data_IF_175305444210
#
_entry.id   IF_175305444210
#
_cell.length_a   1.000
_cell.length_b   1.000
_cell.length_c   1.000
_cell.angle_alpha   90.00
_cell.angle_beta   90.00
_cell.angle_gamma   90.00
#
_symmetry.space_group_name_H-M   'P 1'
#
loop_
_entity.id
_entity.type
_entity.pdbx_description
1 polymer ?
#
# COMPACT_ATOMS: atom_id res chain seq x y z
N UNK A 1 19.97 -20.65 -59.20
CA UNK A 1 20.81 -20.12 -57.98
C UNK A 1 19.67 -19.39 -57.39
N UNK A 2 18.65 -19.62 -56.37
CA UNK A 2 18.02 -18.91 -55.04
C UNK A 2 17.18 -18.05 -55.45
N UNK A 3 15.95 -18.42 -55.41
CA UNK A 3 14.92 -18.02 -54.71
C UNK A 3 14.26 -17.93 -53.49
N UNK A 4 15.22 -16.93 -52.58
CA UNK A 4 14.84 -17.44 -51.09
C UNK A 4 13.16 -16.72 -50.68
N UNK A 5 12.50 -17.91 -49.71
CA UNK A 5 11.18 -17.87 -49.54
C UNK A 5 10.80 -16.87 -48.27
N UNK A 6 9.27 -16.57 -48.54
CA UNK A 6 9.21 -15.84 -47.45
C UNK A 6 8.14 -16.76 -46.68
N UNK A 7 8.76 -16.66 -45.23
CA UNK A 7 7.90 -17.37 -44.39
C UNK A 7 7.24 -16.92 -43.02
N UNK A 8 6.28 -16.04 -42.64
CA UNK A 8 5.94 -15.28 -41.19
C UNK A 8 5.83 -16.31 -40.33
N UNK A 9 6.80 -15.62 -39.23
CA UNK A 9 6.75 -16.48 -38.12
C UNK A 9 5.32 -16.14 -37.27
N UNK A 10 5.04 -17.25 -36.87
CA UNK A 10 3.16 -17.72 -36.11
C UNK A 10 3.62 -17.39 -34.74
N UNK A 11 2.93 -17.00 -34.21
CA UNK A 11 2.87 -16.10 -32.22
C UNK A 11 1.87 -17.46 -31.71
N UNK A 12 2.35 -18.85 -31.78
CA UNK A 12 1.55 -19.91 -30.95
C UNK A 12 1.48 -19.21 -29.74
N UNK A 13 0.53 -18.79 -29.40
CA UNK A 13 0.17 -18.69 -27.86
C UNK A 13 -0.27 -20.03 -26.77
N UNK A 14 0.93 -20.48 -26.49
CA UNK A 14 0.45 -21.65 -25.22
C UNK A 14 -0.83 -21.52 -24.39
N UNK A 15 -1.70 -22.21 -24.29
CA UNK A 15 -3.00 -22.34 -23.63
C UNK A 15 -1.70 -22.84 -21.98
N UNK A 16 -1.73 -21.78 -20.92
CA UNK A 16 -1.30 -21.84 -19.69
C UNK A 16 -2.73 -22.79 -18.85
N UNK A 17 -3.36 -23.80 -19.23
CA UNK A 17 -4.12 -24.45 -17.77
C UNK A 17 -3.43 -24.90 -16.75
N UNK A 18 -3.48 -23.96 -15.35
CA UNK A 18 -3.71 -23.91 -14.21
C UNK A 18 -4.88 -24.79 -13.86
N UNK A 19 -5.32 -25.64 -13.16
CA UNK A 19 -6.19 -25.59 -12.66
C UNK A 19 -6.37 -24.93 -11.58
N UNK A 20 -7.01 -23.52 -11.42
CA UNK A 20 -7.52 -22.55 -10.29
C UNK A 20 -8.51 -22.99 -9.40
N UNK A 21 -8.12 -23.67 -8.61
CA UNK A 21 -9.20 -24.38 -7.74
C UNK A 21 -10.08 -23.03 -7.10
N UNK A 22 -11.49 -22.71 -7.60
CA UNK A 22 -11.79 -21.57 -7.20
C UNK A 22 -11.82 -21.23 -5.31
N UNK A 23 -11.18 -20.46 -4.86
CA UNK A 23 -11.29 -20.23 -3.14
C UNK A 23 -12.85 -20.11 -3.20
N UNK A 24 -13.35 -20.74 -1.39
CA UNK A 24 -15.12 -20.97 -1.45
C UNK A 24 -14.85 -19.50 -1.07
N UNK A 25 -15.94 -18.86 -1.81
CA UNK A 25 -16.23 -17.42 -1.73
C UNK A 25 -16.56 -17.57 -0.21
N UNK A 26 -16.20 -16.70 0.75
CA UNK A 26 -16.64 -16.72 2.38
C UNK A 26 -18.15 -16.37 2.17
N UNK A 27 -18.95 -17.55 2.88
CA UNK A 27 -19.96 -17.43 2.97
C UNK A 27 -20.49 -15.62 3.72
N UNK A 28 -21.59 -15.06 3.20
CA UNK A 28 -21.37 -13.72 3.57
C UNK A 28 -22.14 -13.75 4.98
N UNK A 29 -22.58 -14.68 5.34
CA UNK A 29 -23.27 -14.60 6.79
C UNK A 29 -22.12 -14.33 7.81
N UNK A 30 -21.35 -15.74 7.34
CA UNK A 30 -20.07 -15.59 8.83
C UNK A 30 -18.64 -14.30 8.23
N UNK A 31 -18.87 -13.56 7.58
CA UNK A 31 -18.29 -12.11 7.87
C UNK A 31 -19.31 -11.30 8.59
N UNK A 32 -20.32 -11.16 8.58
CA UNK A 32 -20.97 -10.29 9.60
C UNK A 32 -20.87 -10.82 11.17
N UNK A 33 -20.94 -12.33 11.20
CA UNK A 33 -20.49 -12.39 12.60
C UNK A 33 -19.32 -12.19 13.20
N UNK A 34 -17.96 -12.23 12.60
CA UNK A 34 -16.76 -11.78 12.65
C UNK A 34 -16.67 -10.28 12.96
N UNK A 35 -17.34 -9.45 12.11
CA UNK A 35 -17.66 -7.99 11.76
C UNK A 35 -18.18 -7.53 12.89
N UNK A 36 -19.18 -8.09 13.94
CA UNK A 36 -19.96 -8.22 15.10
C UNK A 36 -19.33 -8.34 15.90
N UNK A 37 -18.36 -9.58 16.11
CA UNK A 37 -17.25 -10.26 17.16
C UNK A 37 -16.51 -9.13 17.37
N UNK A 38 -15.52 -8.83 16.28
CA UNK A 38 -14.31 -7.64 16.34
C UNK A 38 -14.89 -6.28 16.09
N UNK A 39 -16.38 -5.91 16.32
CA UNK A 39 -16.72 -4.36 16.79
C UNK A 39 -16.78 -4.57 18.46
N UNK A 40 -17.59 -5.86 18.97
CA UNK A 40 -17.75 -5.84 20.05
C UNK A 40 -16.26 -6.01 21.30
N UNK A 41 -15.10 -6.52 20.68
CA UNK A 41 -13.88 -6.30 21.28
C UNK A 41 -13.18 -5.16 21.06
N UNK A 42 -13.18 -4.40 19.87
CA UNK A 42 -13.03 -3.30 19.98
C UNK A 42 -13.80 -2.14 20.75
N UNK A 43 -15.13 -2.53 20.89
CA UNK A 43 -15.45 -1.64 22.03
C UNK A 43 -15.39 -1.41 23.38
N UNK A 44 -14.62 -2.86 24.05
CA UNK A 44 -13.82 -2.94 25.12
C UNK A 44 -12.72 -2.46 25.07
N UNK A 45 -12.24 -1.30 24.27
CA UNK A 45 -11.01 -0.81 24.58
C UNK A 45 -10.82 0.32 25.31
N UNK A 46 -12.39 0.83 25.01
CA UNK A 46 -12.33 2.40 25.49
C UNK A 46 -12.98 1.99 26.64
N UNK A 47 -13.18 1.12 27.66
CA UNK A 47 -13.43 0.72 28.96
C UNK A 47 -11.99 0.49 29.78
N UNK A 48 -11.97 1.16 31.02
CA UNK A 48 -10.38 1.92 30.98
C UNK A 48 -10.50 0.82 32.43
N UNK A 49 -10.85 -0.87 32.60
CA UNK A 49 -9.64 -1.66 33.81
C UNK A 49 -10.55 -3.22 32.83
N UNK A 50 -9.06 -3.97 33.25
CA UNK A 50 -9.15 -5.38 33.43
C UNK A 50 -10.35 -6.28 33.01
N UNK A 51 -10.74 -6.12 31.47
CA UNK A 51 -11.62 -7.27 31.43
C UNK A 51 -10.73 -8.05 30.52
N UNK A 52 -10.29 -7.97 28.94
CA UNK A 52 -9.82 -8.81 28.03
C UNK A 52 -8.21 -9.50 28.77
N UNK A 53 -7.46 -8.85 29.67
CA UNK A 53 -6.06 -9.26 30.20
C UNK A 53 -6.70 -10.77 31.38
N UNK A 54 -7.47 -9.84 32.45
CA UNK A 54 -8.27 -11.19 33.13
C UNK A 54 -9.02 -12.30 32.38
N UNK A 55 -9.64 -12.04 31.42
CA UNK A 55 -10.36 -13.00 30.72
C UNK A 55 -9.44 -14.43 30.00
N UNK A 56 -7.86 -13.58 29.30
CA UNK A 56 -6.90 -14.26 29.06
C UNK A 56 -5.95 -14.93 30.13
N UNK A 57 -6.12 -14.69 31.29
CA UNK A 57 -5.08 -15.14 31.72
C UNK A 57 -6.27 -16.29 32.18
N UNK A 58 -7.64 -16.51 32.72
CA UNK A 58 -8.46 -17.69 32.71
C UNK A 58 -8.68 -18.55 31.72
N UNK A 59 -8.39 -18.05 30.48
CA UNK A 59 -8.52 -18.92 29.78
C UNK A 59 -6.98 -19.72 29.60
N UNK A 60 -6.02 -18.79 29.60
CA UNK A 60 -4.45 -19.45 30.17
C UNK A 60 -4.72 -20.87 31.49
N UNK A 61 -5.18 -20.03 32.61
CA UNK A 61 -5.66 -21.63 33.83
C UNK A 61 -6.47 -22.15 32.91
N UNK A 62 -7.92 -22.29 32.16
CA UNK A 62 -8.88 -23.38 31.85
C UNK A 62 -7.83 -24.41 30.78
N UNK A 63 -6.91 -24.28 30.40
CA UNK A 63 -6.00 -24.99 29.29
C UNK A 63 -5.29 -25.97 30.50
N UNK A 64 -5.52 -27.33 29.65
CA UNK A 64 -5.01 -29.07 30.50
C UNK A 64 -3.83 -28.84 30.16
N UNK A 65 -2.89 -28.35 29.29
CA UNK A 65 -1.18 -28.73 29.03
C UNK A 65 -0.89 -27.51 28.95
N UNK A 66 0.29 -26.87 29.36
CA UNK A 66 1.69 -26.00 29.10
C UNK A 66 1.48 -25.73 27.40
N UNK A 67 1.87 -26.93 26.54
CA UNK A 67 1.70 -26.89 25.44
C UNK A 67 0.26 -25.77 24.57
N UNK A 68 -0.85 -26.05 25.27
CA UNK A 68 -1.81 -25.32 24.89
C UNK A 68 -1.97 -23.96 25.20
N UNK A 69 -1.34 -23.80 26.10
CA UNK A 69 -1.24 -22.51 27.22
C UNK A 69 0.21 -21.80 25.98
N UNK A 70 0.86 -22.26 25.28
CA UNK A 70 2.32 -21.62 24.75
C UNK A 70 1.35 -21.23 23.37
N UNK A 71 0.51 -22.45 22.79
CA UNK A 71 -0.34 -21.87 21.60
C UNK A 71 -1.00 -20.78 21.35
N UNK A 72 -1.74 -20.71 22.79
CA UNK A 72 -2.85 -19.42 22.74
C UNK A 72 -1.77 -18.04 22.72
N UNK A 73 -1.15 -18.25 23.51
CA UNK A 73 -0.19 -16.93 23.68
C UNK A 73 -0.09 -16.66 22.20
N UNK A 74 0.85 -17.63 21.36
CA UNK A 74 0.99 -17.74 20.24
C UNK A 74 0.04 -16.66 19.01
N UNK A 75 -1.25 -17.72 19.38
CA UNK A 75 -2.26 -16.68 18.84
C UNK A 75 -2.75 -15.30 18.98
N UNK A 76 -3.11 -15.30 20.30
CA UNK A 76 -2.98 -13.80 20.41
C UNK A 76 -2.04 -12.78 19.87
N UNK A 77 -1.31 -12.94 20.69
CA UNK A 77 0.13 -12.41 19.73
C UNK A 77 -0.17 -12.09 18.23
N UNK A 78 0.10 -12.94 17.66
CA UNK A 78 -0.59 -13.02 16.19
C UNK A 78 -1.65 -12.22 16.11
N UNK A 79 -3.00 -12.46 16.43
CA UNK A 79 -3.86 -11.88 16.14
C UNK A 79 -3.83 -9.74 16.27
N UNK A 80 -2.61 -10.09 17.62
CA UNK A 80 -2.92 -8.65 18.01
C UNK A 80 -1.75 -7.95 16.93
N UNK A 81 -0.94 -8.57 16.47
CA UNK A 81 -0.37 -7.81 15.24
C UNK A 81 -1.17 -7.91 13.92
N UNK A 82 -2.27 -8.87 13.72
CA UNK A 82 -2.52 -8.61 12.59
C UNK A 82 -3.68 -7.42 12.82
N UNK A 83 -3.90 -7.20 14.11
CA UNK A 83 -5.42 -5.76 14.14
C UNK A 83 -4.71 -4.67 14.88
N UNK A 84 -3.62 -4.49 15.29
CA UNK A 84 -2.59 -3.19 15.24
C UNK A 84 -2.09 -2.77 13.66
N UNK A 85 -1.64 -3.76 12.56
CA UNK A 85 -1.30 -3.46 11.14
C UNK A 85 -2.52 -2.99 10.38
N UNK A 86 -3.89 -3.77 10.77
CA UNK A 86 -4.66 -3.01 10.06
C UNK A 86 -5.34 -1.59 10.57
N UNK A 87 -5.50 -1.81 11.74
CA UNK A 87 -5.41 -0.28 12.23
C UNK A 87 -4.69 0.69 11.64
N UNK A 88 -3.18 0.83 11.69
CA UNK A 88 -2.42 1.62 11.35
C UNK A 88 -2.76 1.86 9.75
N UNK A 89 -3.08 0.97 8.65
CA UNK A 89 -3.35 0.85 7.55
C UNK A 89 -4.51 1.93 7.63
N UNK A 90 -5.39 1.00 7.98
CA UNK A 90 -7.11 2.18 8.28
C UNK A 90 -6.80 3.77 8.34
N UNK A 91 -5.96 3.65 9.76
CA UNK A 91 -5.62 5.35 10.02
C UNK A 91 -4.68 6.39 8.60
N UNK A 92 -3.90 5.62 8.19
CA UNK A 92 -2.69 6.44 6.93
C UNK A 92 -4.27 6.40 6.04
N UNK A 93 -5.01 5.46 5.91
CA UNK A 93 -5.90 5.71 4.35
C UNK A 93 -6.64 7.18 4.74
N UNK A 94 -7.64 6.67 5.66
CA UNK A 94 -8.32 7.73 6.23
C UNK A 94 -7.97 8.94 6.35
N UNK A 95 -6.63 9.31 6.99
CA UNK A 95 -5.82 10.50 6.59
C UNK A 95 -5.69 11.17 5.06
N UNK A 96 -5.16 9.79 4.59
CA UNK A 96 -4.98 10.76 2.98
C UNK A 96 -5.93 10.83 2.47
N UNK A 97 -7.35 10.52 2.93
CA UNK A 97 -8.71 11.46 2.36
C UNK A 97 -8.78 12.20 3.00
N UNK A 98 -8.67 12.37 4.61
CA UNK A 98 -8.68 13.89 4.99
C UNK A 98 -7.69 14.74 4.78
N UNK A 99 -6.29 14.11 4.13
CA UNK A 99 -5.68 15.45 3.15
C UNK A 99 -6.31 15.74 2.12
N UNK A 100 -6.68 15.10 1.36
CA UNK A 100 -6.96 15.65 0.43
C UNK A 100 -8.67 16.64 0.42
N UNK A 101 -9.56 16.44 1.54
CA UNK A 101 -10.16 16.52 1.59
C UNK A 101 -10.14 18.41 2.37
N UNK A 102 -9.12 18.48 3.03
CA UNK A 102 -8.86 19.76 3.68
C UNK A 102 -7.75 20.38 3.11
N UNK A 103 -7.37 19.97 2.17
CA UNK A 103 -6.14 20.88 1.14
C UNK A 103 -7.08 21.69 0.29
N UNK A 104 -6.27 22.64 0.58
CA UNK A 104 -6.95 24.13 0.06
C UNK A 104 -7.26 24.20 -1.45
N UNK A 105 -6.13 23.51 -2.32
CA UNK A 105 -5.98 23.88 -3.78
C UNK A 105 -6.13 22.16 -4.17
N UNK A 106 -7.38 22.81 -5.30
CA UNK A 106 -7.64 21.42 -6.30
C UNK A 106 -6.08 20.65 -7.10
N UNK A 107 -6.16 19.44 -7.25
CA UNK A 107 -4.94 18.45 -7.66
C UNK A 107 -4.28 19.18 -9.24
N UNK A 108 -4.98 19.80 -10.20
CA UNK A 108 -4.26 20.85 -11.01
C UNK A 108 -3.43 21.99 -10.24
N UNK A 109 -3.75 22.67 -9.72
CA UNK A 109 -3.31 23.46 -8.96
C UNK A 109 -1.84 23.08 -7.87
N UNK A 110 -2.38 22.03 -7.09
CA UNK A 110 -1.21 21.43 -6.63
C UNK A 110 -0.10 20.89 -7.36
N UNK A 111 -0.31 20.69 -8.34
CA UNK A 111 0.65 20.06 -9.70
C UNK A 111 1.55 20.82 -10.26
N UNK A 112 0.41 21.75 -10.42
CA UNK A 112 1.31 23.64 -10.60
C UNK A 112 2.29 23.81 -9.59
N UNK A 113 2.32 24.03 -8.89
CA UNK A 113 3.25 24.25 -7.46
C UNK A 113 3.76 22.98 -7.42
N UNK A 114 3.55 21.91 -7.53
CA UNK A 114 4.44 21.11 -7.11
C UNK A 114 6.03 20.68 -8.87
N UNK A 115 5.40 21.12 -9.55
CA UNK A 115 6.05 21.67 -10.94
C UNK A 115 7.13 22.73 -10.99
N UNK A 116 7.05 23.98 -9.75
CA UNK A 116 8.09 24.96 -9.69
C UNK A 116 8.84 24.22 -8.74
N UNK A 117 9.00 23.20 -7.79
CA UNK A 117 9.82 22.79 -6.83
C UNK A 117 11.10 22.40 -7.55
N UNK A 118 12.10 23.04 -6.88
CA UNK A 118 13.55 22.04 -6.93
C UNK A 118 13.20 20.43 -6.88
N UNK A 119 13.78 19.52 -7.84
CA UNK A 119 14.00 18.06 -7.10
C UNK A 119 14.39 17.59 -5.76
N UNK A 120 15.03 17.97 -5.16
CA UNK A 120 15.03 17.91 -3.80
C UNK A 120 13.96 18.45 -2.74
N UNK A 121 12.79 19.09 -2.69
CA UNK A 121 12.03 19.79 -2.65
C UNK A 121 10.58 18.93 -3.11
N UNK A 122 10.63 18.48 -4.38
CA UNK A 122 9.35 17.64 -5.00
C UNK A 122 10.15 16.53 -4.45
N UNK A 123 11.04 15.92 -4.39
CA UNK A 123 11.13 14.62 -3.62
C UNK A 123 10.70 14.61 -1.91
N UNK A 124 11.36 15.74 -1.17
CA UNK A 124 9.74 15.55 0.31
C UNK A 124 9.10 15.93 0.58
N UNK A 125 8.19 16.77 -0.69
CA UNK A 125 6.54 16.64 -0.94
C UNK A 125 6.24 16.04 -1.02
N UNK A 126 6.46 14.78 -1.99
CA UNK A 126 6.32 13.50 -2.32
C UNK A 126 6.17 12.61 -1.08
N UNK A 127 7.41 12.77 -0.20
CA UNK A 127 7.55 11.73 0.56
C UNK A 127 6.41 12.29 2.09
N UNK A 128 5.51 13.48 1.62
CA UNK A 128 5.04 13.67 2.95
C UNK A 128 3.71 12.63 3.38
N UNK A 129 2.81 13.04 2.23
CA UNK A 129 1.38 11.77 1.94
C UNK A 129 0.95 11.61 0.79
N UNK A 130 0.26 10.54 0.57
CA UNK A 130 0.15 10.43 -0.61
C UNK A 130 -0.62 11.01 -1.48
N UNK A 131 -1.37 12.29 -1.02
CA UNK A 131 -2.19 12.78 -1.99
C UNK A 131 -0.98 13.75 -2.84
N UNK A 132 -0.02 14.22 -1.95
CA UNK A 132 1.35 14.67 -2.46
C UNK A 132 2.10 14.16 -3.64
N UNK A 133 2.54 12.66 -3.04
CA UNK A 133 2.91 11.40 -3.70
C UNK A 133 2.41 11.56 -5.30
N UNK A 134 0.86 11.39 -5.09
CA UNK A 134 0.26 11.49 -6.58
C UNK A 134 0.22 12.22 -7.60
N UNK A 135 0.41 13.55 -6.69
CA UNK A 135 0.24 14.87 -7.70
C UNK A 135 1.61 14.78 -8.42
N UNK A 136 2.60 14.68 -7.18
CA UNK A 136 3.90 14.65 -7.91
C UNK A 136 4.45 13.48 -9.17
N UNK A 137 3.74 12.87 -8.82
CA UNK A 137 3.93 11.37 -10.04
C UNK A 137 3.81 11.62 -11.42
N UNK A 138 2.82 13.37 -11.68
CA UNK A 138 2.17 13.91 -12.71
C UNK A 138 3.31 14.43 -13.62
N UNK A 139 3.91 14.06 -14.99
CA UNK A 139 4.73 14.35 -15.70
C UNK A 139 5.24 15.58 -15.47
N UNK A 140 4.16 16.64 -15.25
CA UNK A 140 4.07 17.71 -15.73
C UNK A 140 5.40 18.64 -14.26
N UNK A 141 5.13 18.01 -13.19
CA UNK A 141 6.50 17.99 -12.30
C UNK A 141 7.53 17.36 -12.83
N UNK A 142 8.26 16.93 -14.22
CA UNK A 142 9.22 16.31 -14.25
C UNK A 142 9.73 16.77 -15.45
N UNK A 143 9.09 17.97 -16.27
CA UNK A 143 9.20 18.56 -17.76
C UNK A 143 10.27 20.05 -17.25
N UNK A 144 10.49 20.26 -16.32
CA UNK A 144 11.75 21.64 -16.13
C UNK A 144 12.54 21.27 -14.64
N UNK A 145 13.23 20.03 -14.86
CA UNK A 145 14.04 19.11 -13.87
C UNK A 145 15.62 19.81 -14.06
N UNK A 146 16.29 20.52 -13.19
CA UNK A 146 17.77 21.00 -12.99
C UNK A 146 18.55 19.39 -12.22
N UNK A 147 19.15 19.18 -12.94
CA UNK A 147 19.98 17.83 -12.40
C UNK A 147 21.78 18.17 -12.97
N UNK A 148 22.01 19.68 -13.02
CA UNK A 148 23.65 20.39 -13.05
C UNK A 148 23.80 19.97 -10.81
N UNK A 149 23.23 19.65 -10.23
CA UNK A 149 23.53 20.19 -9.07
C UNK A 149 24.72 18.89 -8.46
N UNK A 150 25.89 19.29 -8.32
CA UNK A 150 27.21 19.06 -7.68
C UNK A 150 26.98 17.53 -6.59
N UNK A 151 25.64 18.05 -5.75
CA UNK A 151 25.69 16.93 -4.93
C UNK A 151 23.76 17.00 -4.63
N UNK A 152 23.28 15.65 -4.80
CA UNK A 152 23.61 14.20 -5.19
C UNK A 152 24.19 14.45 -6.27
N UNK A 153 25.17 13.44 -6.69
CA UNK A 153 25.94 12.97 -7.53
C UNK A 153 24.76 12.26 -8.64
N UNK A 154 24.52 12.83 -10.03
CA UNK A 154 23.37 12.52 -11.14
C UNK A 154 23.82 11.73 -11.78
N UNK A 155 23.45 9.98 -12.21
CA UNK A 155 23.93 9.14 -13.00
C UNK A 155 23.12 9.21 -13.77
N UNK A 156 23.47 8.42 -15.22
CA UNK A 156 22.57 7.85 -16.20
C UNK A 156 21.01 7.21 -15.68
N UNK A 157 21.44 6.62 -14.31
CA UNK A 157 19.73 6.31 -14.34
C UNK A 157 19.16 7.16 -13.55
N UNK A 158 19.13 7.96 -12.92
CA UNK A 158 18.71 8.96 -12.15
C UNK A 158 18.66 9.82 -13.62
N UNK A 159 19.20 10.25 -14.67
CA UNK A 159 18.67 11.05 -15.67
C UNK A 159 17.47 10.31 -16.86
N UNK A 160 17.64 9.08 -16.76
CA UNK A 160 16.86 7.74 -18.23
C UNK A 160 15.34 7.61 -16.96
N UNK A 161 15.17 8.20 -15.83
CA UNK A 161 14.57 7.34 -14.60
C UNK A 161 13.71 8.86 -15.01
N UNK A 162 14.03 10.26 -14.71
CA UNK A 162 13.25 11.59 -14.57
C UNK A 162 13.00 11.47 -16.31
N UNK A 163 13.54 11.36 -17.38
CA UNK A 163 13.52 11.18 -18.48
C UNK A 163 11.55 10.76 -19.10
N UNK A 164 11.98 9.12 -18.52
CA UNK A 164 10.46 8.18 -18.12
C UNK A 164 9.24 9.07 -17.34
N UNK A 165 9.87 9.73 -16.08
CA UNK A 165 8.84 9.94 -15.48
C UNK A 165 8.10 11.41 -16.61
N UNK A 166 8.90 12.02 -17.10
CA UNK A 166 8.20 13.43 -18.11
C UNK A 166 7.67 13.06 -19.20
N UNK A 167 7.96 12.14 -19.52
CA UNK A 167 7.04 11.40 -20.60
C UNK A 167 6.76 12.41 -21.70
N UNK A 168 5.84 12.15 -21.93
CA UNK A 168 5.11 13.28 -23.47
C UNK A 168 5.56 15.33 -22.99
N UNK A 169 5.81 15.06 -21.74
CA UNK A 169 6.06 16.63 -21.60
C UNK A 169 7.10 17.21 -21.73
N UNK A 170 8.07 16.58 -22.28
CA UNK A 170 9.73 17.02 -22.77
C UNK A 170 9.52 17.36 -23.97
N UNK A 171 8.36 17.04 -24.83
CA UNK A 171 8.07 17.29 -26.58
C UNK A 171 7.17 18.57 -26.56
#
# INVERSE_FOLDING_TARGET
MDTLLHTPTSMAKRPCSFPSSPSPSPNPNMNNQLDNLLRAFLNLADSPSLSIDHSFEHLLESSPCDADKSLLIDRALKLGSFLLEAGKRSARKRSSVHNSLTWALPPDLTIKVLSMLDTQSLCYAAATCSMFYKCAMDPLCYANIDLTTVVPKVNNAVVSTMIQRAGEALL
#
